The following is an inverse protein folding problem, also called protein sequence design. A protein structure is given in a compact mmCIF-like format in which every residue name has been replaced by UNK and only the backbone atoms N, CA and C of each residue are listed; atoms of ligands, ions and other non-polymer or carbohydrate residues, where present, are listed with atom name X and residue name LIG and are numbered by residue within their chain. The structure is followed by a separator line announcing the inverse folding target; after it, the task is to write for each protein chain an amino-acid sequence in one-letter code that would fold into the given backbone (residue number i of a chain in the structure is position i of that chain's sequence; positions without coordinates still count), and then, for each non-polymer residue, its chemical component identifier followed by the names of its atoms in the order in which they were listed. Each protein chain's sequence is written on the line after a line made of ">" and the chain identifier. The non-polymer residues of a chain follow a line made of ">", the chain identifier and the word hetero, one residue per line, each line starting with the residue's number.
data_IF_142424397118
#
_entry.id   IF_142424397118
#
_cell.length_a   1.000
_cell.length_b   1.000
_cell.length_c   1.000
_cell.angle_alpha   90.00
_cell.angle_beta   90.00
_cell.angle_gamma   90.00
#
_symmetry.space_group_name_H-M   'P 1'
#
loop_
_entity.id
_entity.type
_entity.pdbx_description
1 polymer ?
#
# COMPACT_ATOMS: atom_id res chain seq x y z
N UNK A 1 16.03 24.10 26.66
CA UNK A 1 15.50 22.74 27.13
C UNK A 1 15.52 22.21 25.55
N UNK A 2 15.89 20.78 25.47
CA UNK A 2 15.10 20.22 24.28
C UNK A 2 13.64 20.00 24.37
N UNK A 3 13.19 20.39 22.94
CA UNK A 3 12.08 20.28 22.95
C UNK A 3 11.91 18.31 23.08
N UNK A 4 10.74 18.38 23.53
CA UNK A 4 10.65 16.91 23.77
C UNK A 4 9.36 16.43 22.26
N UNK A 5 9.87 15.76 21.96
CA UNK A 5 9.13 15.23 20.65
C UNK A 5 7.75 14.79 20.60
N UNK A 6 6.66 15.87 20.70
CA UNK A 6 5.80 15.41 21.07
C UNK A 6 5.10 14.70 19.91
N UNK A 7 4.47 13.58 20.47
CA UNK A 7 3.64 12.88 19.13
C UNK A 7 3.07 13.27 18.32
N UNK A 8 2.74 13.28 17.16
CA UNK A 8 1.87 13.81 16.58
C UNK A 8 0.85 13.96 16.28
N UNK A 9 -0.55 14.94 16.60
CA UNK A 9 -1.91 14.98 16.86
C UNK A 9 -2.60 14.54 15.64
N UNK A 10 -3.03 13.24 15.46
CA UNK A 10 -3.69 12.63 14.30
C UNK A 10 -5.38 13.10 14.24
N UNK A 11 -6.39 13.14 13.31
CA UNK A 11 -7.68 13.53 13.55
C UNK A 11 -7.64 12.00 12.62
N UNK A 12 -8.81 11.05 13.03
CA UNK A 12 -9.08 10.04 13.12
C UNK A 12 -10.53 10.05 12.15
N UNK A 13 -10.84 10.04 11.05
CA UNK A 13 -12.09 10.25 10.32
C UNK A 13 -12.13 8.37 9.51
N UNK A 14 -13.14 8.00 9.82
CA UNK A 14 -13.97 6.67 9.65
C UNK A 14 -14.82 6.72 8.94
N UNK A 15 -15.17 6.37 7.44
CA UNK A 15 -16.02 5.68 7.04
C UNK A 15 -16.84 4.76 7.49
N UNK A 16 -18.16 4.60 7.63
CA UNK A 16 -18.34 3.34 8.27
C UNK A 16 -19.28 2.49 7.05
N UNK A 17 -19.32 2.80 6.53
CA UNK A 17 -20.32 2.34 4.76
C UNK A 17 -19.05 1.87 3.92
N UNK A 18 -18.20 1.90 3.79
CA UNK A 18 -16.69 1.55 3.46
C UNK A 18 -15.56 0.89 4.58
N UNK A 19 -15.91 1.00 5.48
CA UNK A 19 -14.71 -0.07 6.70
C UNK A 19 -15.33 -0.91 7.38
N UNK A 20 -15.21 -2.00 7.79
CA UNK A 20 -15.01 -3.17 8.41
C UNK A 20 -14.55 -2.65 9.94
N UNK A 21 -15.79 -3.25 10.93
CA UNK A 21 -15.52 -2.36 12.17
C UNK A 21 -14.35 -3.92 12.47
N UNK A 22 -14.01 -5.19 12.02
CA UNK A 22 -13.49 -6.32 12.36
C UNK A 22 -11.75 -5.41 12.21
N UNK A 23 -11.03 -4.59 11.86
CA UNK A 23 -10.35 -3.77 11.64
C UNK A 23 -10.20 -2.93 12.58
N UNK A 24 -10.55 -2.67 13.34
CA UNK A 24 -10.70 -1.62 14.67
C UNK A 24 -9.22 -1.82 15.84
N UNK A 25 -9.05 -2.95 15.83
CA UNK A 25 -7.85 -3.14 16.84
C UNK A 25 -6.51 -2.78 16.04
N UNK A 26 -6.58 -3.80 15.11
CA UNK A 26 -5.33 -3.17 14.35
C UNK A 26 -5.01 -1.82 13.34
N UNK A 27 -6.56 -1.55 13.37
CA UNK A 27 -6.41 0.17 12.92
C UNK A 27 -5.53 1.18 14.55
N UNK A 28 -5.92 1.08 14.87
CA UNK A 28 -5.57 1.70 16.29
C UNK A 28 -4.43 1.14 16.62
N UNK A 29 -3.63 -0.06 16.73
CA UNK A 29 -2.56 -0.41 16.75
C UNK A 29 -1.17 0.08 16.14
N UNK A 30 -1.89 0.48 13.88
CA UNK A 30 -0.98 0.80 13.60
C UNK A 30 -0.81 2.36 13.33
N UNK A 31 -1.94 3.32 13.96
CA UNK A 31 -2.51 4.59 14.31
C UNK A 31 -1.48 4.96 15.09
N UNK A 32 -1.51 4.56 16.56
CA UNK A 32 -0.33 4.74 17.64
C UNK A 32 1.36 4.70 17.64
N UNK A 33 1.64 3.67 15.91
CA UNK A 33 2.73 4.21 15.36
C UNK A 33 3.56 4.88 14.68
N UNK A 34 2.30 5.68 14.75
CA UNK A 34 2.32 7.25 13.63
C UNK A 34 2.04 8.30 14.53
N UNK A 35 1.60 8.08 15.86
CA UNK A 35 1.21 9.62 16.68
C UNK A 35 -0.10 9.52 17.27
N UNK A 36 -0.49 10.12 17.89
CA UNK A 36 -1.99 10.44 18.96
C UNK A 36 -3.33 11.01 18.42
N UNK A 37 -3.96 9.68 18.56
CA UNK A 37 -5.31 9.96 17.83
C UNK A 37 -6.24 10.44 18.64
N UNK A 38 -5.97 12.18 18.47
CA UNK A 38 -6.72 13.03 19.47
C UNK A 38 -8.09 13.20 19.15
N UNK A 39 -8.33 12.96 17.95
CA UNK A 39 -9.99 13.07 17.58
C UNK A 39 -10.25 11.75 16.90
N UNK A 40 -11.28 10.90 16.86
CA UNK A 40 -11.60 9.71 17.05
C UNK A 40 -13.57 9.72 16.06
N UNK A 41 -13.65 9.96 15.03
CA UNK A 41 -15.34 10.36 14.20
C UNK A 41 -15.13 9.31 13.39
N UNK A 42 -16.53 8.31 13.43
CA UNK A 42 -16.74 7.58 12.75
C UNK A 42 -18.47 7.79 11.87
N UNK A 43 -18.29 8.03 10.53
CA UNK A 43 -19.84 8.40 9.65
C UNK A 43 -19.84 7.44 9.20
N UNK A 44 -22.13 7.69 9.20
CA UNK A 44 -22.54 6.62 8.67
C UNK A 44 -23.91 6.76 9.18
N UNK A 45 -24.91 5.95 8.50
CA UNK A 45 -26.16 5.10 9.10
C UNK A 45 -26.23 4.00 9.87
N UNK A 46 -26.14 4.46 11.43
CA UNK A 46 -25.75 3.33 12.55
C UNK A 46 -27.57 2.99 12.66
N UNK A 47 -28.39 3.19 11.89
CA UNK A 47 -29.32 2.50 12.40
C UNK A 47 -29.22 1.15 11.15
N UNK A 48 -28.93 0.66 10.51
CA UNK A 48 -28.72 -0.44 9.24
C UNK A 48 -27.83 -1.37 10.09
N UNK A 49 -28.20 -2.30 9.39
CA UNK A 49 -27.45 -3.91 10.01
C UNK A 49 -25.94 -4.06 9.46
N UNK A 50 -25.40 -2.58 8.56
CA UNK A 50 -24.11 -3.03 7.96
C UNK A 50 -22.66 -1.83 9.30
N UNK A 51 -23.46 -0.91 9.73
CA UNK A 51 -23.00 -0.06 10.29
C UNK A 51 -23.42 -0.60 12.12
N UNK A 52 -23.82 -1.95 12.70
CA UNK A 52 -24.08 -2.35 13.62
C UNK A 52 -22.51 -2.89 14.16
N UNK A 53 -21.77 -3.52 13.50
CA UNK A 53 -20.65 -3.96 14.06
C UNK A 53 -19.62 -2.92 14.41
N UNK A 54 -19.85 -1.50 13.70
CA UNK A 54 -19.24 -0.44 14.63
C UNK A 54 -19.73 -0.05 16.05
N UNK A 55 -21.30 0.09 16.10
CA UNK A 55 -22.00 0.26 17.18
C UNK A 55 -21.24 -0.44 18.28
N UNK A 56 -21.27 -1.96 18.23
CA UNK A 56 -20.83 -2.72 19.49
C UNK A 56 -18.87 -2.32 20.14
N UNK A 57 -18.47 -1.73 19.25
CA UNK A 57 -16.85 -1.24 19.77
C UNK A 57 -16.80 0.16 19.97
N UNK A 58 -17.92 1.08 19.52
CA UNK A 58 -17.54 2.49 19.45
C UNK A 58 -16.88 2.98 20.96
N UNK A 59 -17.28 2.63 22.19
CA UNK A 59 -17.03 2.98 23.57
C UNK A 59 -15.36 1.95 23.77
N UNK A 60 -15.43 1.15 23.49
CA UNK A 60 -14.22 0.32 23.62
C UNK A 60 -12.92 1.17 22.79
N UNK A 61 -12.58 2.11 21.57
CA UNK A 61 -12.15 2.43 21.08
C UNK A 61 -12.01 4.49 21.22
N UNK A 62 -13.30 4.93 22.29
CA UNK A 62 -13.52 5.93 22.05
C UNK A 62 -13.90 6.56 20.88
N UNK A 63 -14.92 6.00 20.10
CA UNK A 63 -14.85 6.72 18.64
C UNK A 63 -16.49 7.62 18.71
N UNK A 64 -16.53 8.45 18.33
CA UNK A 64 -17.48 9.36 18.41
C UNK A 64 -18.34 9.39 16.98
N UNK A 65 -19.63 8.54 17.34
CA UNK A 65 -20.30 8.32 16.29
C UNK A 65 -20.92 9.61 15.60
N UNK A 66 -21.00 9.78 14.75
CA UNK A 66 -21.24 11.32 13.61
C UNK A 66 -22.56 10.17 12.78
N UNK A 67 -24.06 10.46 13.21
CA UNK A 67 -25.76 9.85 12.78
C UNK A 67 -25.54 10.56 11.81
N UNK A 68 -26.23 10.13 10.05
CA UNK A 68 -26.52 10.57 9.13
C UNK A 68 -27.50 9.59 8.55
N UNK A 69 -28.77 9.94 8.96
CA UNK A 69 -29.97 9.42 8.19
C UNK A 69 -30.28 9.88 6.94
N UNK A 70 -30.24 8.16 5.89
CA UNK A 70 -30.59 8.16 4.35
C UNK A 70 -31.89 8.74 4.41
N UNK A 71 -32.16 10.04 3.94
CA UNK A 71 -33.34 10.93 3.86
C UNK A 71 -33.55 10.20 2.41
N UNK A 72 -32.97 9.85 1.54
CA UNK A 72 -33.26 9.36 0.40
C UNK A 72 -31.67 8.33 -0.13
N UNK A 73 -32.44 6.62 -0.20
CA UNK A 73 -31.16 5.87 -0.94
C UNK A 73 -30.22 6.54 -2.03
N UNK A 74 -28.98 6.14 -1.40
CA UNK A 74 -28.26 5.75 -2.45
C UNK A 74 -27.36 7.59 -3.03
N UNK A 75 -27.70 8.51 -1.77
CA UNK A 75 -27.24 9.84 -1.46
C UNK A 75 -26.02 9.46 -0.37
N UNK A 76 -24.40 10.32 -1.34
CA UNK A 76 -23.82 10.28 0.04
C UNK A 76 -23.64 11.16 1.12
N UNK A 77 -24.31 11.38 1.94
CA UNK A 77 -24.33 12.52 3.18
C UNK A 77 -23.75 12.29 4.16
N UNK A 78 -23.37 10.61 4.83
CA UNK A 78 -21.98 10.33 5.32
C UNK A 78 -20.78 11.38 4.81
N UNK A 79 -20.35 10.68 3.59
CA UNK A 79 -19.24 11.06 2.89
C UNK A 79 -19.51 12.47 2.97
N UNK A 80 -20.33 13.72 2.59
CA UNK A 80 -20.30 15.04 2.90
C UNK A 80 -19.84 15.18 4.08
N UNK A 81 -20.53 15.05 5.17
CA UNK A 81 -20.44 15.18 6.38
C UNK A 81 -18.99 15.05 6.99
N UNK A 82 -18.33 14.11 6.90
CA UNK A 82 -16.73 13.88 6.75
C UNK A 82 -16.17 14.40 6.17
N UNK A 83 -16.17 14.97 4.58
CA UNK A 83 -15.45 16.26 4.35
C UNK A 83 -15.20 17.20 5.09
N UNK A 84 -16.84 17.99 5.62
CA UNK A 84 -17.04 18.79 5.82
C UNK A 84 -16.27 18.83 7.23
N UNK A 85 -16.31 17.97 7.99
CA UNK A 85 -16.06 17.69 9.50
C UNK A 85 -13.99 18.11 9.42
N UNK A 86 -13.75 17.14 8.25
CA UNK A 86 -12.19 17.28 7.78
C UNK A 86 -12.11 18.71 7.75
N UNK A 87 -12.82 19.72 7.20
CA UNK A 87 -11.65 20.94 6.57
C UNK A 87 -11.87 21.67 7.84
N UNK A 88 -13.12 21.24 8.69
CA UNK A 88 -13.26 22.24 9.86
C UNK A 88 -12.06 22.06 10.97
N UNK A 89 -11.76 20.55 10.94
CA UNK A 89 -10.18 20.17 11.77
C UNK A 89 -9.46 20.76 11.08
N UNK A 90 -9.15 20.64 9.61
CA UNK A 90 -8.05 21.11 9.13
C UNK A 90 -7.79 22.56 9.28
N UNK A 91 -8.90 23.31 9.11
CA UNK A 91 -8.52 24.58 9.47
C UNK A 91 -8.11 25.26 10.81
N UNK A 92 -8.48 24.63 12.12
CA UNK A 92 -8.16 24.68 13.00
C UNK A 92 -6.86 24.81 13.81
N UNK A 93 -5.92 24.29 12.33
CA UNK A 93 -4.64 24.06 12.74
C UNK A 93 -3.92 23.06 14.25
N UNK A 94 -4.91 22.40 14.74
CA UNK A 94 -4.70 21.58 15.96
C UNK A 94 -3.84 20.31 15.72
N UNK A 95 -3.88 19.68 14.09
CA UNK A 95 -3.44 18.39 13.63
C UNK A 95 -2.13 18.52 12.79
N UNK A 96 -1.80 17.65 12.80
CA UNK A 96 -0.04 17.28 12.53
C UNK A 96 -0.59 15.84 11.26
N UNK A 97 -1.45 15.24 11.35
CA UNK A 97 -1.59 14.59 10.46
C UNK A 97 -3.65 13.93 10.33
N UNK A 98 -4.13 13.70 9.38
CA UNK A 98 -5.27 13.05 9.15
C UNK A 98 -5.29 11.28 8.78
N UNK A 99 -6.02 10.53 9.35
CA UNK A 99 -6.60 9.12 9.04
C UNK A 99 -7.68 9.06 8.25
N UNK A 100 -7.80 8.54 6.78
CA UNK A 100 -8.74 8.52 6.36
C UNK A 100 -9.22 7.05 6.30
N UNK A 101 -9.93 6.64 6.72
CA UNK A 101 -10.77 5.02 6.91
C UNK A 101 -11.68 5.23 6.14
N UNK A 102 -11.85 4.52 4.84
CA UNK A 102 -12.31 3.87 3.65
C UNK A 102 -11.75 3.42 2.33
N UNK A 103 -12.24 2.84 1.84
CA UNK A 103 -11.51 2.81 0.30
C UNK A 103 -12.48 3.02 -0.85
N UNK A 104 -12.96 4.46 -0.99
CA UNK A 104 -13.98 5.58 -1.87
C UNK A 104 -12.85 6.25 -2.38
N UNK A 105 -13.08 6.34 -3.72
CA UNK A 105 -12.26 7.52 -4.56
C UNK A 105 -12.75 8.70 -4.16
N UNK A 106 -13.99 8.78 -3.71
CA UNK A 106 -14.26 10.09 -3.73
C UNK A 106 -13.54 11.29 -2.16
N UNK A 107 -12.82 10.75 -1.70
CA UNK A 107 -12.33 10.54 -0.60
C UNK A 107 -10.46 11.10 -1.10
N UNK A 108 -10.10 11.24 -2.74
CA UNK A 108 -9.07 11.50 -3.15
C UNK A 108 -8.54 12.97 -3.38
N UNK A 109 -9.91 14.05 -3.74
CA UNK A 109 -9.83 15.07 -3.64
C UNK A 109 -9.19 15.96 -2.71
N UNK A 110 -10.38 15.11 -1.19
CA UNK A 110 -9.88 15.73 0.16
C UNK A 110 -8.69 15.36 0.13
N UNK A 111 -8.09 14.40 0.92
CA UNK A 111 -6.46 13.64 0.54
C UNK A 111 -5.40 14.91 0.08
N UNK A 112 -5.73 14.88 -0.79
CA UNK A 112 -4.79 16.32 -1.67
C UNK A 112 -5.10 17.31 -0.94
N UNK A 113 -6.45 18.35 -0.75
CA UNK A 113 -6.55 18.71 -0.60
C UNK A 113 -5.81 19.19 0.92
N UNK A 114 -5.93 18.20 2.12
CA UNK A 114 -5.23 18.38 2.80
C UNK A 114 -4.03 18.13 2.92
N UNK A 115 -3.30 17.35 2.07
CA UNK A 115 -1.63 17.27 1.99
C UNK A 115 -1.39 18.40 1.20
N UNK A 116 -1.94 19.91 0.46
CA UNK A 116 -1.96 20.72 -0.43
C UNK A 116 -1.29 22.14 0.62
N UNK A 117 -2.41 21.77 2.34
CA UNK A 117 -2.46 22.77 3.51
C UNK A 117 -1.18 22.18 4.27
N UNK A 118 -0.08 21.01 3.97
CA UNK A 118 1.36 20.52 4.24
C UNK A 118 0.75 19.57 5.14
N UNK A 119 -0.24 19.14 5.78
CA UNK A 119 -0.81 18.34 6.76
C UNK A 119 -0.37 16.76 5.83
N UNK A 120 0.00 15.65 6.91
CA UNK A 120 -0.03 14.38 6.19
C UNK A 120 -1.30 13.87 6.22
N UNK A 121 -1.50 13.07 5.37
CA UNK A 121 -2.68 12.13 5.44
C UNK A 121 -2.28 10.55 5.41
N UNK A 122 -2.91 9.98 5.84
CA UNK A 122 -2.73 8.39 6.01
C UNK A 122 -3.88 7.94 5.74
N UNK A 123 -4.05 7.13 4.61
CA UNK A 123 -4.71 6.55 4.52
C UNK A 123 -5.15 5.15 4.80
N UNK A 124 -6.43 4.41 5.31
CA UNK A 124 -6.58 2.75 5.43
C UNK A 124 -7.55 2.64 4.51
N UNK A 125 -7.46 1.63 3.70
CA UNK A 125 -8.39 0.83 2.81
C UNK A 125 -8.66 -0.46 2.39
N UNK A 126 -9.42 -1.22 1.54
CA UNK A 126 -9.33 -2.54 0.88
C UNK A 126 -8.15 -2.61 -0.41
N UNK A 127 -7.54 -3.13 -0.67
CA UNK A 127 -6.94 -3.78 -2.01
C UNK A 127 -7.23 -3.27 -3.16
N UNK A 128 -8.84 -3.47 -2.86
CA UNK A 128 -9.52 -2.94 -3.79
C UNK A 128 -9.19 -1.16 -4.29
N UNK A 129 -9.25 -0.55 -3.24
CA UNK A 129 -9.00 1.29 -3.42
C UNK A 129 -8.10 1.33 -4.42
N UNK A 130 -8.99 2.85 -5.43
CA UNK A 130 -7.93 3.13 -6.69
C UNK A 130 -6.48 3.47 -6.63
N UNK A 131 -6.50 3.72 -7.45
CA UNK A 131 -4.51 4.52 -7.40
C UNK A 131 -4.99 5.80 -6.94
N UNK A 132 -5.61 6.04 -7.13
CA UNK A 132 -5.55 8.08 -6.96
C UNK A 132 -5.63 8.29 -5.57
N UNK A 133 -6.52 7.00 -4.96
CA UNK A 133 -6.85 7.89 -3.55
C UNK A 133 -5.40 7.50 -2.77
N UNK A 134 -4.93 6.16 -3.44
CA UNK A 134 -3.73 5.72 -2.59
C UNK A 134 -2.51 6.68 -2.23
N UNK A 135 -2.09 7.09 -4.07
CA UNK A 135 -1.69 8.08 -4.03
C UNK A 135 -1.70 9.54 -3.60
N UNK A 136 -3.10 9.92 -3.54
CA UNK A 136 -3.30 11.49 -2.66
C UNK A 136 -2.32 11.21 -0.95
N UNK A 137 -2.44 9.55 -0.70
CA UNK A 137 -1.87 9.82 0.70
C UNK A 137 -0.31 9.57 0.78
N UNK A 138 -0.12 10.36 2.22
CA UNK A 138 1.58 10.09 2.57
C UNK A 138 1.78 8.94 2.14
N UNK A 139 0.99 7.64 3.15
CA UNK A 139 1.08 6.62 3.39
C UNK A 139 -0.34 5.91 3.14
N UNK A 140 -0.42 4.70 2.72
CA UNK A 140 -1.46 3.89 2.06
C UNK A 140 -1.41 2.74 3.01
N UNK A 141 -2.43 2.18 3.82
CA UNK A 141 -2.03 1.13 4.48
C UNK A 141 -3.71 0.02 4.17
N UNK A 142 -3.25 -0.94 3.60
CA UNK A 142 -4.26 -2.14 3.60
C UNK A 142 -4.89 -2.76 4.73
N UNK A 143 -6.12 -2.67 4.84
CA UNK A 143 -7.45 -3.15 5.95
C UNK A 143 -7.00 -4.52 6.09
N UNK A 144 -6.60 -5.41 5.11
CA UNK A 144 -6.27 -6.49 4.53
C UNK A 144 -5.03 -7.18 5.95
N UNK A 145 -4.26 -6.16 6.34
CA UNK A 145 -2.91 -6.10 6.57
C UNK A 145 -2.95 -5.76 8.49
N UNK A 146 -4.38 -5.43 8.48
CA UNK A 146 -4.71 -4.74 10.12
C UNK A 146 -5.51 -6.16 11.05
N UNK A 147 -6.19 -7.08 10.10
CA UNK A 147 -6.60 -8.00 10.51
C UNK A 147 -5.54 -9.00 11.41
N UNK A 148 -6.44 -9.30 12.61
CA UNK A 148 -6.01 -10.04 13.21
C UNK A 148 -5.39 -11.34 12.87
N UNK A 149 -4.84 -12.18 13.37
CA UNK A 149 -4.02 -13.46 13.00
C UNK A 149 -5.58 -14.20 12.93
N UNK A 150 -5.76 -15.05 11.71
CA UNK A 150 -6.79 -16.14 11.51
C UNK A 150 -6.99 -17.12 12.16
N UNK A 151 -8.37 -16.77 13.29
CA UNK A 151 -8.59 -17.62 13.64
C UNK A 151 -9.45 -18.99 14.16
N UNK A 152 -9.71 -19.10 12.25
CA UNK A 152 -10.13 -20.06 11.74
C UNK A 152 -9.18 -20.85 10.45
N UNK A 153 -9.37 -21.80 9.59
CA UNK A 153 -9.30 -22.23 8.75
C UNK A 153 -9.82 -21.21 7.23
N UNK A 154 -11.41 -21.10 7.83
CA UNK A 154 -11.63 -20.03 6.26
C UNK A 154 -10.54 -18.69 6.64
N UNK A 155 -10.58 -18.00 7.26
CA UNK A 155 -10.10 -16.94 7.62
C UNK A 155 -8.54 -16.93 6.78
N UNK A 156 -8.00 -18.20 7.24
CA UNK A 156 -6.57 -18.13 6.82
C UNK A 156 -6.34 -18.50 5.16
N UNK A 157 -7.55 -19.43 4.85
CA UNK A 157 -8.12 -19.44 3.66
C UNK A 157 -8.19 -17.91 2.57
N UNK A 158 -9.02 -17.33 3.28
CA UNK A 158 -9.41 -15.75 2.43
C UNK A 158 -8.56 -15.13 2.85
N UNK A 159 -7.33 -14.78 3.82
CA UNK A 159 -6.00 -14.15 3.53
C UNK A 159 -5.20 -14.77 3.08
N UNK A 160 -4.74 -15.62 2.82
CA UNK A 160 -4.29 -16.52 1.53
C UNK A 160 -4.02 -16.06 0.55
N UNK A 161 -5.68 -15.28 -0.39
CA UNK A 161 -6.06 -15.15 -1.59
C UNK A 161 -6.00 -14.03 -1.55
N UNK A 162 -5.90 -12.94 -0.53
CA UNK A 162 -5.62 -11.69 -0.50
C UNK A 162 -4.02 -11.52 -0.56
N UNK A 163 -3.08 -12.13 -0.26
CA UNK A 163 -1.69 -12.03 -0.56
C UNK A 163 -1.10 -11.96 -2.01
N UNK A 164 0.10 -11.15 -2.07
CA UNK A 164 0.24 -10.84 -3.31
C UNK A 164 1.82 -11.86 -3.48
N UNK A 165 2.04 -12.40 -4.51
CA UNK A 165 3.24 -12.86 -4.46
C UNK A 165 3.99 -11.89 -4.35
N UNK A 166 5.22 -12.71 -3.47
CA UNK A 166 6.50 -12.19 -3.16
C UNK A 166 7.18 -11.34 -3.94
N UNK A 167 7.00 -12.10 -5.67
CA UNK A 167 8.01 -11.85 -6.79
C UNK A 167 7.40 -10.41 -7.46
N UNK A 168 6.14 -9.85 -7.23
CA UNK A 168 5.67 -8.48 -7.33
C UNK A 168 6.39 -7.82 -6.85
N UNK A 169 6.69 -7.67 -5.79
CA UNK A 169 7.16 -6.01 -5.36
C UNK A 169 8.97 -6.37 -6.30
N UNK A 170 9.14 -6.87 -6.61
CA UNK A 170 11.12 -7.07 -7.39
C UNK A 170 10.58 -5.79 -8.33
N UNK A 171 9.92 -5.30 -9.08
CA UNK A 171 10.57 -4.17 -10.29
C UNK A 171 10.25 -2.96 -9.23
N UNK A 172 9.22 -2.65 -8.29
CA UNK A 172 9.46 -1.80 -7.64
C UNK A 172 10.77 -1.05 -6.40
N UNK A 173 11.01 -2.58 -6.15
CA UNK A 173 12.66 -2.63 -5.27
C UNK A 173 13.84 -2.52 -6.22
N UNK A 174 14.03 -2.86 -7.55
CA UNK A 174 14.79 -2.79 -8.56
C UNK A 174 14.57 -0.94 -9.46
N UNK A 175 13.69 -0.72 -9.24
CA UNK A 175 13.32 0.94 -9.77
C UNK A 175 14.08 2.00 -8.46
N UNK A 176 13.50 1.88 -7.29
CA UNK A 176 14.54 2.53 -5.91
C UNK A 176 15.84 2.00 -6.01
N UNK A 177 16.47 0.58 -6.31
CA UNK A 177 17.88 0.93 -6.15
C UNK A 177 18.59 1.26 -7.58
N UNK A 178 18.08 0.80 -8.74
CA UNK A 178 18.41 1.62 -9.75
C UNK A 178 18.69 3.64 -9.98
N UNK A 179 17.22 3.68 -9.11
CA UNK A 179 17.59 5.18 -8.25
C UNK A 179 18.00 5.89 -7.99
N UNK A 180 19.31 5.20 -6.56
CA UNK A 180 20.22 5.42 -5.72
C UNK A 180 21.28 5.49 -6.13
N UNK A 181 21.99 6.49 -6.20
CA UNK A 181 23.39 6.35 -6.95
C UNK A 181 24.22 5.77 -5.38
N UNK A 182 25.20 4.78 -6.40
CA UNK A 182 25.89 4.05 -5.61
C UNK A 182 27.24 3.51 -6.36
N UNK A 183 28.55 3.60 -6.25
CA UNK A 183 29.33 3.43 -6.88
C UNK A 183 29.83 1.94 -7.32
N UNK A 184 29.11 1.48 -6.36
CA UNK A 184 29.66 -0.80 -6.48
C UNK A 184 28.05 -1.22 -6.92
N UNK A 185 27.10 -0.38 -6.83
CA UNK A 185 25.87 -0.95 -6.94
C UNK A 185 25.27 -1.79 -5.36
N UNK A 186 25.98 -1.06 -4.18
CA UNK A 186 25.13 -1.96 -3.09
C UNK A 186 24.77 -0.10 -2.20
N UNK A 187 23.18 -1.02 -2.06
CA UNK A 187 22.49 0.16 -0.41
C UNK A 187 22.22 -0.28 0.50
N UNK A 188 21.89 0.68 0.85
CA UNK A 188 21.40 0.17 2.51
C UNK A 188 19.75 -0.10 2.68
N UNK A 189 19.69 -1.20 2.70
CA UNK A 189 18.07 -1.85 3.15
C UNK A 189 17.38 -0.92 3.90
N UNK A 190 17.94 -0.27 4.83
CA UNK A 190 16.95 0.95 5.35
C UNK A 190 16.77 1.61 4.51
N UNK A 191 17.80 2.64 3.99
CA UNK A 191 17.42 3.63 3.08
C UNK A 191 16.43 3.12 1.89
N UNK A 192 16.15 1.92 1.22
CA UNK A 192 15.52 0.98 0.44
C UNK A 192 14.09 1.34 0.89
N UNK A 193 14.11 1.17 1.77
CA UNK A 193 12.71 1.12 2.42
C UNK A 193 11.96 2.89 2.50
N UNK A 194 13.10 3.52 3.07
CA UNK A 194 12.37 5.09 2.88
C UNK A 194 12.43 5.46 1.74
N UNK A 195 13.26 5.05 0.29
CA UNK A 195 12.19 5.99 -0.69
C UNK A 195 11.39 4.97 -1.32
N UNK A 196 11.21 3.53 -1.14
CA UNK A 196 10.16 2.57 -1.18
C UNK A 196 8.88 3.38 -0.36
N UNK A 197 8.60 3.99 0.37
CA UNK A 197 7.51 4.75 1.34
C UNK A 197 7.48 6.07 0.64
N UNK A 198 8.92 6.72 -0.09
CA UNK A 198 8.17 8.21 -0.93
C UNK A 198 7.66 7.80 -2.38
N UNK A 199 8.31 6.43 -2.78
CA UNK A 199 7.38 6.14 -4.49
C UNK A 199 6.14 5.13 -4.40
N UNK A 200 6.12 4.57 -3.31
CA UNK A 200 4.99 3.98 -3.28
C UNK A 200 3.87 4.09 -1.98
N UNK A 201 3.29 5.19 -1.96
CA UNK A 201 2.73 5.21 -0.24
C UNK A 201 2.12 3.73 0.01
N UNK A 202 1.96 2.80 -0.69
CA UNK A 202 0.72 1.61 -0.66
C UNK A 202 1.91 0.68 -0.02
N UNK A 203 3.37 0.52 -0.54
CA UNK A 203 4.00 -0.19 -0.27
C UNK A 203 4.43 -0.48 0.83
N UNK A 204 4.04 -1.97 1.63
CA UNK A 204 3.94 -2.64 2.80
C UNK A 204 4.45 -4.30 3.00
N UNK A 205 5.72 -4.72 2.90
CA UNK A 205 5.85 -6.00 3.07
C UNK A 205 4.89 -6.94 3.54
N UNK A 206 3.67 -6.96 4.60
CA UNK A 206 2.90 -7.93 4.92
C UNK A 206 1.89 -7.74 3.97
N UNK A 207 1.60 -7.37 2.63
CA UNK A 207 0.81 -7.47 1.27
C UNK A 207 1.28 -8.77 1.09
N UNK A 208 2.71 -8.68 1.04
CA UNK A 208 3.16 -10.06 0.41
C UNK A 208 3.17 -11.52 1.78
N UNK A 209 2.66 -10.84 2.77
CA UNK A 209 2.98 -12.29 4.12
C UNK A 209 4.35 -11.77 4.33
N UNK A 210 5.16 -10.78 4.68
CA UNK A 210 6.38 -10.92 5.07
C UNK A 210 6.26 -9.86 6.41
N UNK A 211 6.60 -9.53 7.58
CA UNK A 211 6.62 -8.68 8.49
C UNK A 211 7.86 -7.77 7.99
N UNK A 212 8.82 -8.20 7.12
CA UNK A 212 9.47 -7.25 7.39
C UNK A 212 10.34 -7.34 5.91
N UNK A 213 10.62 -6.00 5.06
CA UNK A 213 11.50 -5.68 3.98
C UNK A 213 12.61 -7.01 3.89
N UNK A 214 13.58 -7.17 4.93
CA UNK A 214 14.56 -7.81 4.72
C UNK A 214 13.82 -9.37 3.77
N UNK A 215 12.99 -9.68 5.13
CA UNK A 215 12.63 -11.32 4.75
C UNK A 215 11.87 -11.12 3.45
N UNK A 216 10.80 -10.72 2.82
CA UNK A 216 10.40 -10.25 1.42
C UNK A 216 11.98 -10.01 0.43
N UNK A 217 12.50 -9.40 0.64
CA UNK A 217 14.39 -9.32 -0.39
C UNK A 217 14.46 -10.85 -0.54
N UNK A 218 14.59 -11.16 0.67
CA UNK A 218 15.32 -12.80 0.61
C UNK A 218 14.55 -13.33 -0.26
N UNK A 219 13.45 -14.04 -0.02
CA UNK A 219 12.08 -14.66 -0.68
C UNK A 219 12.30 -14.43 -1.92
N UNK A 220 12.46 -12.66 -2.94
CA UNK A 220 12.43 -13.12 -3.57
C UNK A 220 13.85 -13.30 -4.73
N UNK A 221 14.57 -13.75 -3.71
CA UNK A 221 16.00 -14.45 -4.80
C UNK A 221 16.58 -13.33 -5.69
N UNK A 222 16.11 -12.12 -6.03
CA UNK A 222 16.67 -11.27 -7.25
C UNK A 222 17.82 -10.63 -6.92
N UNK A 223 17.94 -10.54 -5.54
CA UNK A 223 18.82 -9.36 -4.88
C UNK A 223 20.46 -9.81 -4.68
N UNK A 224 21.19 -9.60 -4.25
CA UNK A 224 22.70 -9.87 -3.46
C UNK A 224 22.43 -9.21 -2.00
N UNK A 225 22.65 -9.89 -1.11
CA UNK A 225 22.35 -9.28 0.38
C UNK A 225 24.22 -9.62 1.14
N UNK A 226 24.24 -8.56 1.54
CA UNK A 226 25.63 -8.14 2.75
C UNK A 226 25.24 -8.16 3.83
N UNK A 227 25.32 -8.86 4.72
CA UNK A 227 24.95 -8.84 6.60
C UNK A 227 26.06 -8.73 7.10
N UNK A 228 26.90 -8.35 6.69
CA UNK A 228 28.61 -8.01 7.50
C UNK A 228 28.15 -8.03 8.96
N UNK A 229 28.69 -8.55 9.91
CA UNK A 229 28.76 -8.36 11.63
C UNK A 229 29.23 -6.72 11.52
N UNK A 230 28.08 -6.02 12.35
CA UNK A 230 28.48 -5.02 12.52
C UNK A 230 28.11 -3.34 11.58
N UNK A 231 27.68 -3.96 10.70
CA UNK A 231 26.90 -3.09 9.08
C UNK A 231 26.12 -3.22 9.59
N UNK A 232 25.32 -1.61 8.67
CA UNK A 232 23.40 -2.45 8.40
C UNK A 232 23.38 -3.34 7.40
N UNK A 233 22.47 -3.74 7.05
CA UNK A 233 22.14 -5.19 5.43
C UNK A 233 22.46 -4.06 4.56
N UNK A 234 23.09 -4.26 3.39
CA UNK A 234 23.21 -3.82 1.71
C UNK A 234 22.48 -5.13 1.44
N UNK A 235 21.74 -4.17 -0.21
CA UNK A 235 21.04 -4.88 -0.84
C UNK A 235 21.91 -4.23 -2.31
N UNK A 236 22.37 -5.41 -3.06
CA UNK A 236 22.19 -5.22 -4.59
C UNK A 236 21.70 -6.27 -6.00
N UNK A 237 20.98 -5.26 -7.03
CA UNK A 237 20.45 -6.23 -7.90
C UNK A 237 21.42 -7.50 -8.61
N UNK A 238 21.09 -8.57 -8.29
CA UNK A 238 21.81 -9.28 -9.16
C UNK A 238 22.28 -9.16 -10.38
N UNK A 239 22.99 -9.68 -11.10
CA UNK A 239 23.32 -9.36 -12.23
C UNK A 239 22.30 -10.64 -13.42
N UNK A 240 21.75 -10.23 -14.32
CA UNK A 240 20.94 -10.88 -15.04
C UNK A 240 22.00 -12.10 -15.41
N UNK A 241 21.49 -13.30 -15.38
CA UNK A 241 22.13 -14.93 -15.81
C UNK A 241 22.38 -14.41 -17.45
N UNK A 242 23.86 -14.35 -17.53
CA UNK A 242 23.61 -14.12 -19.14
C UNK A 242 23.30 -15.26 -19.87
N UNK A 243 22.10 -14.95 -20.66
CA UNK A 243 21.26 -15.97 -21.55
C UNK A 243 21.97 -16.66 -22.31
N UNK A 244 22.35 -17.96 -22.09
CA UNK A 244 22.84 -19.55 -22.99
C UNK A 244 23.01 -18.68 -24.96
N UNK A 245 24.62 -18.93 -24.62
CA UNK A 245 24.32 -18.17 -26.40
C UNK A 245 23.66 -19.15 -27.03
N UNK A 246 23.09 -18.44 -28.44
CA UNK A 246 21.82 -18.86 -29.13
C UNK A 246 22.71 -19.69 -29.68
N UNK A 247 22.89 -21.17 -29.80
CA UNK A 247 23.25 -21.93 -30.23
C UNK A 247 22.59 -21.72 -32.04
N UNK A 248 24.18 -20.91 -33.07
CA UNK A 248 23.62 -20.30 -34.49
C UNK A 248 23.21 -21.66 -34.95
N UNK A 249 22.49 -21.88 -35.37
CA UNK A 249 21.46 -23.33 -36.65
C UNK A 249 22.64 -23.36 -37.21
N UNK A 250 23.50 -24.07 -37.60
CA UNK A 250 24.64 -24.07 -38.78
C UNK A 250 23.00 -24.36 -40.24
N UNK A 251 23.79 -23.07 -41.20
CA UNK A 251 23.19 -23.10 -42.46
C UNK A 251 22.68 -24.22 -43.19
N UNK A 252 22.13 -24.85 -43.27
CA UNK A 252 21.89 -25.78 -44.57
C UNK A 252 22.51 -25.62 -45.65
N UNK A 253 23.41 -25.93 -46.34
CA UNK A 253 23.62 -25.95 -47.68
C UNK A 253 22.77 -26.09 -48.92
N UNK A 254 22.93 -24.88 -49.45
CA UNK A 254 22.00 -24.75 -50.43
C UNK A 254 22.09 -26.17 -51.57
N UNK A 255 21.27 -26.31 -52.12
CA UNK A 255 21.25 -27.32 -53.25
C UNK A 255 21.48 -26.84 -54.79
N UNK A 256 22.70 -27.00 -55.43
CA UNK A 256 22.81 -26.60 -56.37
C UNK A 256 21.91 -27.42 -57.07
N UNK A 257 21.24 -26.13 -58.03
CA UNK A 257 20.30 -26.69 -59.11
C UNK A 257 20.91 -27.33 -60.72
N UNK A 258 20.56 -27.94 -60.92
CA UNK A 258 21.20 -28.86 -61.79
C UNK A 258 20.48 -28.25 -63.35
N UNK A 259 20.84 -27.77 -64.18
CA UNK A 259 20.69 -27.48 -65.14
C UNK A 259 20.28 -28.76 -66.08
N UNK A 260 19.09 -28.63 -66.99
CA UNK A 260 18.50 -29.66 -67.87
C UNK A 260 17.58 -28.89 -69.18
N UNK A 261 18.06 -28.30 -69.70
CA UNK A 261 18.28 -27.95 -71.38
C UNK A 261 16.98 -29.42 -71.79
N UNK A 262 16.38 -28.98 -72.81
CA UNK A 262 16.00 -29.26 -74.25
C UNK A 262 14.88 -27.90 -74.85
N UNK A 263 15.46 -27.87 -76.14
CA UNK A 263 15.13 -27.09 -77.11
C UNK A 263 14.53 -27.58 -78.05
N UNK A 264 13.36 -27.39 -78.67
CA UNK A 264 12.24 -27.54 -79.41
C UNK A 264 11.64 -28.07 -80.59
N UNK A 265 10.41 -27.90 -80.69
CA UNK A 265 9.33 -27.99 -81.65
C UNK A 265 8.10 -27.91 -82.09
N UNK A 266 7.50 -27.58 -82.72
CA UNK A 266 6.99 -26.94 -83.79
C UNK A 266 5.74 -25.98 -84.05
#
# INVERSE_FOLDING_TARGET
>A
MPSELRSPRLAVLIDADNASAKIADGLFEEIAKIGEASVRRIYGDFSNARSRGWADILSKHAIIPQQQFAYTTGKNASDITLVIDAMDLLHSGRFDGFCLVSSDSDFTRLAARIREQGVDVFGFGEQKTPESFRQACRRFVYTENLLAAPATTQDAAARSTSLQPPDAATPIIKKVITQMESEDGWVALGEVGRQLANLASDFDPRTFGFRKLSDLVRKTNSFEIDESKGRAMRIRVKPAAAAPPRRRNPRRPARAGAAGGSAPKA
#
